data_IF_980617969483
#
_entry.id   IF_980617969483
#
_cell.length_a   1.000
_cell.length_b   1.000
_cell.length_c   1.000
_cell.angle_alpha   90.00
_cell.angle_beta   90.00
_cell.angle_gamma   90.00
#
_symmetry.space_group_name_H-M   'P 1'
#
loop_
_entity.id
_entity.type
_entity.pdbx_description
1 polymer ?
#
# COMPACT_ATOMS: atom_id res chain seq x y z
N UNK A 1 21.71 -4.32 -26.15
CA UNK A 1 21.19 -5.90 -26.02
C UNK A 1 19.49 -5.89 -25.43
N UNK A 2 19.07 -7.12 -25.62
CA UNK A 2 17.43 -7.05 -25.00
C UNK A 2 17.91 -7.18 -23.53
N UNK A 3 17.59 -6.33 -22.59
CA UNK A 3 17.55 -6.43 -21.37
C UNK A 3 16.70 -7.77 -20.80
N UNK A 4 17.07 -8.73 -20.46
CA UNK A 4 16.36 -9.68 -19.85
C UNK A 4 15.39 -9.30 -18.73
N UNK A 5 14.23 -9.26 -18.69
CA UNK A 5 12.87 -8.84 -17.35
C UNK A 5 12.77 -9.88 -16.48
N UNK A 6 13.23 -10.94 -16.90
CA UNK A 6 12.89 -12.32 -16.17
C UNK A 6 12.67 -12.14 -14.98
N UNK A 7 13.97 -11.69 -14.56
CA UNK A 7 14.78 -11.11 -13.04
C UNK A 7 13.93 -10.30 -12.24
N UNK A 8 13.80 -9.19 -13.08
CA UNK A 8 12.63 -8.58 -12.48
C UNK A 8 10.93 -8.49 -12.24
N UNK A 9 10.63 -9.84 -13.29
CA UNK A 9 9.23 -10.06 -13.06
C UNK A 9 9.39 -11.14 -11.49
N UNK A 10 10.01 -12.02 -11.46
CA UNK A 10 10.39 -12.64 -10.28
C UNK A 10 10.48 -11.58 -8.92
N UNK A 11 10.82 -10.97 -9.22
CA UNK A 11 11.19 -9.81 -7.47
C UNK A 11 10.21 -9.11 -7.60
N UNK A 12 9.16 -8.80 -8.57
CA UNK A 12 7.92 -8.70 -8.51
C UNK A 12 6.82 -8.89 -7.77
N UNK A 13 7.15 -10.12 -8.34
CA UNK A 13 6.39 -11.08 -7.63
C UNK A 13 6.18 -11.28 -6.46
N UNK A 14 7.48 -11.39 -5.71
CA UNK A 14 7.80 -11.79 -4.78
C UNK A 14 7.73 -10.25 -3.55
N UNK A 15 7.14 -9.28 -3.94
CA UNK A 15 6.69 -7.95 -3.45
C UNK A 15 7.94 -7.56 -2.87
N UNK A 16 9.35 -7.51 -4.08
CA UNK A 16 10.69 -7.50 -3.53
C UNK A 16 11.44 -6.45 -4.34
N UNK A 17 10.30 -5.37 -5.13
CA UNK A 17 10.65 -4.12 -5.95
C UNK A 17 10.36 -2.93 -4.80
N UNK A 18 10.94 -1.57 -4.84
CA UNK A 18 10.64 -0.79 -4.30
C UNK A 18 11.22 0.06 -5.34
N UNK A 19 9.71 1.42 -5.96
CA UNK A 19 10.28 2.28 -7.05
C UNK A 19 10.39 3.36 -6.55
N UNK A 20 11.60 3.76 -6.55
CA UNK A 20 11.84 5.01 -6.36
C UNK A 20 11.58 6.15 -7.32
N UNK A 21 10.82 6.78 -7.44
CA UNK A 21 10.06 7.87 -8.51
C UNK A 21 10.89 8.98 -8.12
N UNK A 22 11.62 9.60 -9.53
CA UNK A 22 12.24 11.04 -9.54
C UNK A 22 11.08 12.33 -10.01
N UNK A 23 12.18 13.22 -10.07
CA UNK A 23 10.66 14.27 -11.09
C UNK A 23 10.90 14.42 -12.75
N UNK A 24 11.45 13.25 -13.03
CA UNK A 24 10.92 13.16 -14.32
C UNK A 24 9.50 12.63 -14.79
N UNK A 25 9.11 11.70 -13.56
CA UNK A 25 7.70 11.25 -14.07
C UNK A 25 6.57 12.14 -13.55
N UNK A 26 7.28 13.71 -12.85
CA UNK A 26 5.88 14.83 -12.90
C UNK A 26 6.29 15.52 -13.56
N UNK A 27 7.15 15.68 -14.75
CA UNK A 27 7.18 16.82 -16.23
C UNK A 27 5.78 16.69 -16.59
N UNK A 28 5.03 15.93 -17.23
CA UNK A 28 3.75 15.87 -17.73
C UNK A 28 2.37 16.69 -17.38
N UNK A 29 2.56 16.84 -15.65
CA UNK A 29 2.14 17.57 -14.69
C UNK A 29 2.89 19.22 -14.88
N UNK A 30 3.37 19.41 -16.11
CA UNK A 30 4.63 20.63 -15.60
C UNK A 30 5.32 21.04 -14.39
N UNK A 31 5.52 19.93 -13.74
CA UNK A 31 6.53 20.32 -12.42
C UNK A 31 8.40 20.06 -13.21
N UNK A 32 8.53 21.13 -12.45
CA UNK A 32 10.20 21.26 -12.93
C UNK A 32 10.80 19.78 -12.31
N UNK A 33 12.01 19.88 -13.45
CA UNK A 33 13.55 18.65 -13.34
C UNK A 33 13.97 20.17 -12.19
N UNK A 34 15.18 19.51 -11.33
CA UNK A 34 15.86 19.68 -10.51
C UNK A 34 16.84 21.30 -11.10
N UNK A 35 17.08 21.41 -12.08
CA UNK A 35 17.49 22.46 -12.59
C UNK A 35 17.07 23.55 -13.07
N UNK A 36 15.57 23.29 -13.55
CA UNK A 36 14.39 24.07 -13.90
C UNK A 36 13.90 24.28 -12.48
N UNK A 37 13.63 24.25 -11.62
CA UNK A 37 12.89 24.41 -9.76
C UNK A 37 14.48 25.71 -9.71
N UNK A 38 15.70 25.71 -9.50
CA UNK A 38 16.90 26.23 -9.64
C UNK A 38 17.17 27.38 -10.12
N UNK A 39 16.48 27.31 -11.34
CA UNK A 39 16.30 28.16 -12.51
C UNK A 39 15.44 29.37 -11.98
N UNK A 40 13.87 28.62 -11.57
CA UNK A 40 12.82 29.46 -11.06
C UNK A 40 13.03 30.29 -10.17
N UNK A 41 13.71 29.43 -9.05
CA UNK A 41 14.18 29.74 -7.84
C UNK A 41 14.59 31.21 -7.69
N UNK A 42 15.58 31.56 -8.72
CA UNK A 42 16.39 32.24 -9.32
C UNK A 42 16.08 33.70 -9.90
N UNK A 43 14.72 33.30 -10.42
CA UNK A 43 14.44 34.37 -11.05
C UNK A 43 13.25 34.79 -10.10
N UNK A 44 12.49 34.31 -9.42
CA UNK A 44 12.03 34.70 -8.01
C UNK A 44 12.48 35.55 -6.96
N UNK A 45 13.81 35.17 -7.06
CA UNK A 45 14.46 35.55 -5.62
C UNK A 45 15.60 36.37 -5.71
N UNK A 46 16.07 36.36 -7.28
CA UNK A 46 17.60 37.17 -7.25
C UNK A 46 17.68 38.59 -8.52
N UNK A 47 17.83 38.98 -8.41
CA UNK A 47 18.53 40.50 -9.24
C UNK A 47 19.04 39.90 -10.49
N UNK A 48 18.68 40.40 -12.02
CA UNK A 48 18.77 39.68 -13.11
C UNK A 48 20.46 39.54 -13.70
N UNK A 49 21.16 40.65 -12.99
CA UNK A 49 22.43 40.81 -13.10
C UNK A 49 23.61 39.78 -12.43
N UNK A 50 22.76 38.95 -11.89
CA UNK A 50 23.25 37.37 -11.08
C UNK A 50 22.73 36.14 -12.00
N UNK A 51 21.44 36.00 -13.21
CA UNK A 51 21.34 35.12 -13.71
C UNK A 51 22.38 34.67 -14.86
N UNK A 52 23.01 35.59 -15.08
CA UNK A 52 24.52 34.72 -16.19
C UNK A 52 25.00 33.57 -15.38
N UNK A 53 25.86 33.97 -14.41
CA UNK A 53 26.53 32.92 -13.35
C UNK A 53 25.69 31.81 -13.27
N UNK A 54 24.34 32.11 -12.70
CA UNK A 54 23.81 31.26 -11.75
C UNK A 54 23.99 30.14 -12.76
N UNK A 55 22.84 30.33 -14.27
CA UNK A 55 22.46 29.74 -15.11
C UNK A 55 23.97 28.70 -15.81
N UNK A 56 25.62 29.79 -16.03
CA UNK A 56 26.11 28.49 -16.19
C UNK A 56 27.08 27.47 -14.97
N UNK A 57 26.86 27.78 -13.59
CA UNK A 57 26.59 26.64 -12.48
C UNK A 57 25.38 25.74 -12.98
N UNK A 58 24.09 25.90 -13.31
CA UNK A 58 23.11 25.21 -13.75
C UNK A 58 23.14 23.92 -14.82
N UNK A 59 23.62 24.92 -15.67
CA UNK A 59 24.42 24.38 -17.03
C UNK A 59 25.68 22.81 -16.76
N UNK A 60 26.69 23.44 -15.91
CA UNK A 60 27.84 22.84 -15.44
C UNK A 60 27.30 21.89 -13.79
N UNK A 61 25.59 21.53 -14.34
CA UNK A 61 25.33 20.49 -12.89
C UNK A 61 25.90 21.00 -11.34
N UNK A 62 25.93 22.07 -11.11
CA UNK A 62 27.41 22.67 -9.61
C UNK A 62 25.47 23.42 -9.10
N UNK A 63 24.78 22.30 -8.95
CA UNK A 63 23.36 22.65 -8.21
C UNK A 63 23.53 23.56 -6.78
N UNK A 64 24.68 22.91 -5.77
CA UNK A 64 24.86 23.51 -4.72
C UNK A 64 25.51 24.77 -4.44
N UNK A 65 26.46 24.85 -5.46
CA UNK A 65 27.06 26.55 -6.00
C UNK A 65 26.13 27.32 -6.13
N UNK A 66 25.05 27.26 -7.12
CA UNK A 66 23.85 27.70 -7.38
C UNK A 66 23.35 28.19 -6.41
N UNK A 67 22.48 26.92 -5.40
CA UNK A 67 21.49 27.10 -4.45
C UNK A 67 22.26 27.96 -3.46
N UNK A 68 23.68 28.35 -3.00
CA UNK A 68 24.76 28.47 -2.43
C UNK A 68 24.48 30.43 -2.75
N UNK A 69 25.05 30.51 -3.97
CA UNK A 69 24.38 31.94 -4.32
C UNK A 69 23.15 32.64 -4.29
N UNK A 70 22.42 31.62 -4.69
CA UNK A 70 20.97 32.54 -4.98
C UNK A 70 20.30 32.66 -3.18
N UNK A 71 20.80 31.76 -2.14
CA UNK A 71 20.42 31.99 -0.70
C UNK A 71 21.15 33.51 -0.31
N UNK A 72 22.58 33.19 -1.09
CA UNK A 72 23.16 34.41 -0.01
C UNK A 72 22.99 35.97 -0.70
N UNK A 73 22.45 35.61 -2.40
CA UNK A 73 22.39 37.20 -2.96
C UNK A 73 20.77 37.82 -2.70
N UNK A 74 19.70 36.76 -2.27
CA UNK A 74 18.14 36.25 -2.28
C UNK A 74 18.44 37.51 -0.90
N UNK A 75 19.35 36.95 0.09
CA UNK A 75 19.31 37.12 1.55
C UNK A 75 18.20 36.27 2.35
N UNK A 76 18.20 35.38 2.10
CA UNK A 76 17.46 34.21 1.81
C UNK A 76 17.20 33.16 2.86
N UNK A 77 16.99 32.61 4.15
CA UNK A 77 16.91 31.70 5.38
C UNK A 77 16.53 30.50 4.11
N UNK A 78 16.87 29.41 5.11
CA UNK A 78 16.45 28.24 3.99
C UNK A 78 15.02 28.07 4.43
N UNK A 79 14.06 28.43 5.19
CA UNK A 79 12.62 28.64 5.18
C UNK A 79 11.69 29.31 4.00
N UNK A 80 12.64 31.08 3.76
CA UNK A 80 12.43 31.48 3.35
C UNK A 80 12.25 30.82 1.10
N UNK A 81 13.60 29.84 1.21
CA UNK A 81 13.74 29.17 0.20
C UNK A 81 12.29 28.10 0.15
N UNK A 82 12.69 27.18 1.11
CA UNK A 82 11.46 26.04 0.84
C UNK A 82 9.67 26.38 0.82
N UNK A 83 9.51 27.99 1.49
CA UNK A 83 8.48 28.52 1.24
C UNK A 83 7.91 28.71 -0.79
N UNK A 84 9.32 29.80 -1.02
CA UNK A 84 9.68 29.67 -2.43
C UNK A 84 9.54 28.10 -3.63
N UNK A 85 9.83 27.25 -3.18
CA UNK A 85 9.59 25.80 -3.88
C UNK A 85 8.61 25.60 -3.86
N UNK A 86 7.93 25.70 -2.54
CA UNK A 86 5.95 25.51 -2.76
C UNK A 86 5.28 26.13 -4.06
N UNK A 87 5.61 27.58 -3.55
CA UNK A 87 4.80 28.21 -4.67
C UNK A 87 5.54 28.23 -6.06
N UNK A 88 6.58 27.86 -6.29
CA UNK A 88 7.23 27.58 -7.56
C UNK A 88 6.14 25.82 -7.99
N UNK A 89 6.35 25.37 -6.81
CA UNK A 89 5.37 24.09 -7.36
C UNK A 89 4.21 24.56 -7.47
N UNK A 90 3.56 24.84 -6.18
CA UNK A 90 1.55 25.14 -6.84
C UNK A 90 1.90 26.30 -8.38
N UNK A 91 2.46 27.30 -8.33
CA UNK A 91 2.24 27.84 -9.71
C UNK A 91 2.50 27.01 -11.34
N UNK A 92 3.40 25.82 -11.04
CA UNK A 92 3.39 25.75 -12.19
C UNK A 92 2.66 24.05 -12.16
N UNK A 93 2.15 23.69 -11.69
CA UNK A 93 1.16 22.28 -11.60
C UNK A 93 0.14 22.79 -12.36
N UNK A 94 0.44 21.80 -13.29
CA UNK A 94 -0.85 21.20 -14.08
C UNK A 94 -1.60 20.17 -13.94
N UNK A 95 -2.75 20.13 -13.66
CA UNK A 95 -3.64 18.77 -13.40
C UNK A 95 -3.55 17.91 -14.94
N UNK A 96 -4.03 16.68 -14.89
CA UNK A 96 -3.94 15.89 -16.28
C UNK A 96 -4.65 14.72 -16.10
N UNK A 97 -5.65 14.88 -16.91
CA UNK A 97 -7.04 13.95 -16.16
C UNK A 97 -6.78 12.31 -17.46
N UNK A 98 -6.22 12.89 -18.37
CA UNK A 98 -5.96 12.02 -19.13
C UNK A 98 -4.84 10.75 -18.72
N UNK A 99 -5.12 9.77 -17.93
CA UNK A 99 -4.26 8.51 -17.79
C UNK A 99 -3.29 7.72 -18.71
N UNK A 100 -3.27 8.35 -20.18
CA UNK A 100 -2.53 7.73 -21.45
C UNK A 100 -1.15 8.86 -21.51
N UNK A 101 -1.59 10.23 -20.59
CA UNK A 101 -0.34 11.24 -20.57
C UNK A 101 0.51 11.10 -19.70
N UNK A 102 0.45 10.39 -18.91
CA UNK A 102 1.48 10.18 -17.08
C UNK A 102 1.50 8.53 -17.07
N UNK A 103 2.56 8.69 -16.00
CA UNK A 103 2.72 6.75 -15.70
C UNK A 103 1.94 7.09 -14.04
N UNK A 104 1.65 7.72 -13.71
CA UNK A 104 0.93 7.31 -12.46
C UNK A 104 0.06 6.66 -12.20
N UNK A 105 -0.82 6.72 -12.85
CA UNK A 105 -2.15 5.49 -12.89
C UNK A 105 -1.62 4.06 -13.23
N UNK A 106 -0.15 3.97 -13.99
CA UNK A 106 0.48 2.80 -14.56
C UNK A 106 1.14 2.07 -13.12
N UNK A 107 1.79 2.99 -12.38
CA UNK A 107 2.15 2.94 -10.92
C UNK A 107 1.31 2.10 -9.92
N UNK A 108 0.23 3.19 -9.86
CA UNK A 108 -0.98 2.31 -9.31
C UNK A 108 -1.62 1.26 -9.83
N UNK A 109 -1.97 0.49 -11.02
CA UNK A 109 -1.85 -0.57 -11.53
C UNK A 109 -1.45 -1.65 -10.55
N UNK A 110 0.30 -1.34 -10.55
CA UNK A 110 0.89 -2.41 -10.18
C UNK A 110 0.55 -2.59 -8.17
N UNK A 111 1.47 -3.55 -8.14
CA UNK A 111 0.87 -3.98 -6.58
C UNK A 111 2.23 -4.02 -6.05
N UNK A 112 3.46 -2.56 -6.07
CA UNK A 112 3.94 -2.35 -5.02
C UNK A 112 3.63 -2.24 -3.73
N UNK A 113 4.31 -2.81 -2.51
CA UNK A 113 4.06 -2.28 -1.39
C UNK A 113 3.81 -0.88 -0.82
N UNK A 114 5.68 -1.07 -1.34
CA UNK A 114 6.31 0.82 -1.28
C UNK A 114 6.98 1.34 -2.38
N UNK A 115 6.52 2.28 -2.28
CA UNK A 115 7.22 3.97 -3.04
C UNK A 115 7.94 4.75 -2.33
N UNK A 116 9.61 4.99 -2.99
CA UNK A 116 10.11 5.97 -2.46
C UNK A 116 10.14 7.14 -3.55
N UNK A 117 10.59 8.11 -2.69
CA UNK A 117 10.23 9.56 -4.16
C UNK A 117 11.42 10.20 -3.14
N UNK A 118 12.54 11.50 -4.18
CA UNK A 118 12.42 12.55 -3.42
C UNK A 118 12.20 13.48 -4.15
N UNK A 119 10.68 13.54 -4.80
CA UNK A 119 10.14 15.04 -5.31
C UNK A 119 9.43 15.53 -4.45
N UNK A 120 8.93 16.54 -4.56
CA UNK A 120 7.53 17.22 -3.45
C UNK A 120 6.54 17.09 -3.69
N UNK A 121 6.37 17.21 -4.48
CA UNK A 121 4.59 16.48 -4.88
C UNK A 121 4.00 15.91 -4.46
N UNK A 122 2.78 15.60 -4.67
CA UNK A 122 2.09 14.84 -3.76
C UNK A 122 1.28 13.78 -4.74
N UNK A 123 1.65 13.52 -6.14
CA UNK A 123 1.21 13.30 -7.12
C UNK A 123 1.09 11.36 -6.70
N UNK A 124 2.59 10.59 -6.18
CA UNK A 124 1.99 9.73 -5.83
C UNK A 124 1.09 8.88 -4.84
N UNK A 125 0.71 9.81 -4.16
CA UNK A 125 -0.47 9.62 -3.04
C UNK A 125 -1.85 9.57 -3.43
N UNK A 126 -1.75 10.98 -4.19
CA UNK A 126 -3.04 11.29 -4.88
C UNK A 126 -3.85 10.04 -6.10
N UNK A 127 -2.52 9.71 -7.38
CA UNK A 127 -3.14 8.46 -7.76
C UNK A 127 -3.00 7.42 -6.95
N UNK A 128 -2.38 6.84 -5.95
CA UNK A 128 -2.36 5.32 -4.61
C UNK A 128 -3.44 5.71 -3.91
N UNK A 129 -4.35 7.05 -2.99
CA UNK A 129 -5.03 6.58 -2.11
C UNK A 129 -6.37 5.63 -2.34
N UNK A 130 -6.33 4.70 -3.48
CA UNK A 130 -7.22 4.08 -3.76
C UNK A 130 -6.75 3.01 -3.32
N UNK A 131 -5.40 2.60 -2.61
CA UNK A 131 -4.76 1.46 -2.18
C UNK A 131 -4.23 1.64 -0.68
N UNK A 132 -5.22 2.51 0.13
CA UNK A 132 -4.73 2.73 1.69
C UNK A 132 -3.21 3.00 1.53
N UNK A 133 -2.63 3.61 0.88
CA UNK A 133 -1.20 4.24 1.23
C UNK A 133 -1.09 5.37 2.29
N UNK A 134 -0.25 5.03 3.13
CA UNK A 134 0.02 5.91 4.15
C UNK A 134 1.41 6.84 3.59
N UNK A 135 1.50 8.21 4.13
CA UNK A 135 2.62 9.03 3.73
C UNK A 135 3.73 9.71 4.74
N UNK A 136 4.83 8.65 4.59
CA UNK A 136 5.77 9.35 5.66
C UNK A 136 7.31 9.95 4.99
N UNK A 137 7.90 10.97 6.00
CA UNK A 137 9.47 11.70 5.39
C UNK A 137 10.25 10.74 6.45
N UNK A 138 11.30 10.18 5.40
CA UNK A 138 12.27 9.57 6.23
C UNK A 138 12.93 10.57 7.33
N UNK A 139 12.58 11.40 7.18
CA UNK A 139 13.73 12.26 8.51
C UNK A 139 12.75 12.48 9.66
N UNK A 140 12.04 12.28 9.49
CA UNK A 140 10.63 12.59 10.78
C UNK A 140 9.92 11.44 11.52
N UNK A 141 10.13 9.96 10.92
CA UNK A 141 9.70 8.96 11.24
C UNK A 141 9.75 8.68 12.24
N UNK A 142 8.69 8.31 13.12
CA UNK A 142 9.21 7.59 14.60
C UNK A 142 8.33 5.92 14.68
N UNK A 143 8.45 5.41 13.45
CA UNK A 143 7.98 3.84 12.77
C UNK A 143 9.19 3.27 13.70
N UNK A 144 8.61 1.78 14.62
CA UNK A 144 9.51 0.92 14.75
C UNK A 144 10.00 0.14 13.30
N UNK A 145 11.11 -0.45 13.59
CA UNK A 145 11.52 -1.23 12.55
C UNK A 145 10.49 -2.55 12.17
N UNK A 146 9.83 -3.05 13.01
CA UNK A 146 8.23 -3.98 12.39
C UNK A 146 7.90 -3.09 12.11
N UNK A 147 7.18 -1.79 12.71
CA UNK A 147 5.63 -1.29 11.58
C UNK A 147 6.79 -0.90 9.67
N UNK A 148 7.93 -0.41 9.86
CA UNK A 148 8.59 -0.38 8.51
C UNK A 148 8.65 -1.47 7.50
N UNK A 149 8.66 -2.69 8.04
CA UNK A 149 9.16 -4.15 7.42
C UNK A 149 7.69 -4.58 7.19
N UNK A 150 6.84 -4.80 8.30
CA UNK A 150 5.11 -5.38 8.07
C UNK A 150 4.52 -4.84 7.08
N UNK A 151 4.93 -4.51 5.36
CA UNK A 151 4.36 -3.96 4.58
C UNK A 151 3.40 -4.80 3.84
N UNK A 152 3.04 -6.52 4.56
CA UNK A 152 1.57 -6.83 3.95
C UNK A 152 0.44 -5.93 4.67
N UNK A 153 0.34 -5.31 5.82
CA UNK A 153 -0.43 -4.26 6.30
C UNK A 153 -0.62 -3.28 5.84
N UNK A 154 0.44 -2.33 5.61
CA UNK A 154 0.40 -1.00 5.22
C UNK A 154 1.06 -0.80 4.61
N UNK A 155 0.75 -0.43 3.46
CA UNK A 155 1.35 -0.13 1.91
C UNK A 155 1.59 1.62 2.70
N UNK A 156 3.61 2.10 2.01
CA UNK A 156 3.61 2.99 2.13
C UNK A 156 4.50 4.13 1.26
N UNK A 157 4.24 5.00 1.19
CA UNK A 157 5.20 6.26 0.26
C UNK A 157 6.27 7.05 1.27
N UNK A 158 7.18 7.18 0.72
CA UNK A 158 8.31 7.62 1.58
C UNK A 158 8.75 8.81 1.17
N UNK A 159 8.49 9.76 1.22
CA UNK A 159 9.38 11.25 0.83
C UNK A 159 10.84 11.32 1.55
N UNK A 160 12.13 11.18 0.34
CA UNK A 160 13.74 11.21 0.88
C UNK A 160 13.89 13.12 1.18
N UNK A 161 13.02 13.71 0.36
CA UNK A 161 13.43 15.11 0.76
C UNK A 161 12.54 15.76 1.35
N UNK A 162 11.16 15.44 1.56
CA UNK A 162 10.36 16.07 1.93
C UNK A 162 9.43 16.12 0.93
N UNK A 163 8.19 17.14 1.47
CA UNK A 163 7.39 17.24 0.87
C UNK A 163 6.43 19.23 0.57
N UNK A 164 5.63 19.30 -0.52
CA UNK A 164 5.15 20.92 0.00
C UNK A 164 4.28 20.52 0.78
N UNK A 165 3.12 20.27 1.48
CA UNK A 165 2.40 19.80 2.52
C UNK A 165 3.08 20.45 3.79
N UNK A 166 3.82 19.81 3.85
CA UNK A 166 5.24 19.74 5.18
C UNK A 166 6.08 20.83 4.87
N UNK A 167 5.89 21.91 4.47
CA UNK A 167 7.13 22.89 4.02
C UNK A 167 8.30 22.75 4.19
N UNK A 168 7.92 22.51 5.87
CA UNK A 168 9.55 23.09 6.67
C UNK A 168 10.25 21.29 6.73
N UNK A 169 9.89 20.39 6.20
CA UNK A 169 10.45 18.71 5.75
C UNK A 169 11.21 18.96 4.41
N UNK A 170 11.17 20.43 3.53
CA UNK A 170 11.59 20.16 2.48
C UNK A 170 13.16 20.39 2.36
N UNK A 171 14.43 18.82 1.87
CA UNK A 171 15.80 19.34 1.84
C UNK A 171 16.32 19.90 0.67
N UNK A 172 16.72 20.62 0.55
CA UNK A 172 17.28 21.45 -0.54
C UNK A 172 18.75 22.20 -0.49
N UNK A 173 18.68 22.33 0.23
CA UNK A 173 19.94 23.23 0.96
C UNK A 173 21.14 22.13 1.16
N UNK A 174 22.79 22.99 1.00
CA UNK A 174 23.94 21.76 1.44
C UNK A 174 23.74 21.28 2.45
N UNK A 175 23.50 22.42 3.81
CA UNK A 175 23.15 21.94 5.46
C UNK A 175 22.25 20.51 5.56
N UNK A 176 21.16 20.92 4.84
CA UNK A 176 19.97 20.30 4.93
C UNK A 176 20.10 18.72 4.47
N UNK A 177 20.63 18.55 3.00
CA UNK A 177 21.58 17.47 2.85
C UNK A 177 22.24 16.97 3.67
N UNK A 178 23.18 17.31 4.63
CA UNK A 178 24.35 16.78 5.35
C UNK A 178 23.67 16.99 6.66
N UNK A 179 22.67 17.05 7.29
CA UNK A 179 21.70 16.84 7.98
C UNK A 179 20.97 15.43 7.94
N UNK A 180 20.97 15.67 6.68
CA UNK A 180 19.76 14.00 6.68
C UNK A 180 20.87 13.04 6.22
N UNK A 181 21.54 13.30 5.49
CA UNK A 181 22.60 12.21 5.19
C UNK A 181 23.69 11.82 6.18
N UNK A 182 23.76 12.63 7.14
CA UNK A 182 24.25 12.65 8.21
C UNK A 182 23.81 11.85 9.40
N UNK A 183 22.42 11.81 8.93
CA UNK A 183 21.66 11.10 10.34
C UNK A 183 21.71 9.65 10.33
N UNK A 184 22.02 9.16 11.63
CA UNK A 184 22.07 7.56 11.50
C UNK A 184 20.61 6.95 11.36
N UNK A 185 19.92 7.70 11.71
CA UNK A 185 18.63 6.83 11.60
C UNK A 185 17.91 6.42 10.08
N UNK A 186 18.26 7.61 9.58
CA UNK A 186 18.09 7.47 8.28
C UNK A 186 18.91 6.41 7.26
N UNK A 187 20.06 6.43 7.69
CA UNK A 187 21.14 5.43 7.22
C UNK A 187 20.73 4.51 7.28
N UNK A 188 20.35 3.75 8.61
CA UNK A 188 20.28 3.14 9.34
C UNK A 188 18.79 2.26 8.41
N UNK A 189 17.83 2.85 8.34
CA UNK A 189 16.47 2.79 7.45
C UNK A 189 16.36 2.50 6.36
N UNK A 190 17.64 2.96 5.27
CA UNK A 190 17.72 3.42 3.89
C UNK A 190 18.57 1.90 3.76
N UNK A 191 19.23 1.42 5.03
CA UNK A 191 19.98 0.12 4.41
C UNK A 191 19.26 -1.16 4.58
N UNK A 192 17.92 -0.93 5.41
CA UNK A 192 17.30 -1.85 5.73
C UNK A 192 16.34 -2.25 4.11
N UNK A 193 15.83 -0.77 3.94
CA UNK A 193 15.19 -0.71 2.55
C UNK A 193 16.07 -1.59 1.41
N UNK A 194 17.10 -1.14 1.08
CA UNK A 194 18.36 -1.64 -0.01
C UNK A 194 18.72 -2.90 0.10
N UNK A 195 18.35 -3.65 1.71
CA UNK A 195 18.89 -4.83 1.91
C UNK A 195 18.23 -5.68 1.72
N UNK A 196 16.84 -5.77 2.18
CA UNK A 196 15.14 -6.11 1.62
C UNK A 196 14.81 -6.01 0.00
N UNK A 197 15.18 -4.88 -0.28
CA UNK A 197 14.57 -4.69 -1.78
C UNK A 197 15.34 -4.19 -2.43
N UNK A 198 14.59 -4.97 -3.52
CA UNK A 198 15.53 -4.37 -5.18
C UNK A 198 14.59 -3.17 -5.46
N UNK A 199 16.10 -1.78 -5.46
CA UNK A 199 15.15 -0.41 -5.98
C UNK A 199 15.21 -0.08 -7.43
N UNK A 200 14.15 0.04 -7.86
CA UNK A 200 13.56 0.46 -9.47
C UNK A 200 13.53 1.74 -9.41
N UNK A 201 14.85 2.49 -10.54
CA UNK A 201 14.63 3.93 -10.33
C UNK A 201 13.96 4.67 -11.81
N UNK A 202 12.96 5.43 -11.29
CA UNK A 202 12.06 5.57 -12.59
C UNK A 202 11.88 7.30 -12.56
N UNK A 203 12.67 8.24 -13.98
CA UNK A 203 12.35 9.21 -13.66
C UNK A 203 13.20 10.08 -12.72
N UNK A 204 14.67 9.37 -12.43
CA UNK A 204 15.83 9.44 -12.09
C UNK A 204 17.04 9.67 -12.47
N UNK A 205 17.50 10.88 -12.39
CA UNK A 205 18.54 11.11 -13.13
C UNK A 205 19.95 10.80 -12.56
N UNK A 206 20.05 10.15 -11.25
CA UNK A 206 21.00 10.01 -10.39
C UNK A 206 22.07 11.26 -10.12
N UNK A 207 21.93 12.26 -10.74
CA UNK A 207 22.71 13.36 -10.63
C UNK A 207 23.04 13.70 -9.18
N UNK A 208 22.21 13.57 -8.19
CA UNK A 208 22.52 14.04 -7.04
C UNK A 208 23.22 12.85 -6.18
N UNK A 209 24.27 14.09 -5.99
CA UNK A 209 25.75 13.23 -5.15
C UNK A 209 25.87 13.03 -3.97
N UNK A 210 24.79 13.40 -3.24
CA UNK A 210 23.99 13.11 -1.60
C UNK A 210 23.80 11.50 -1.53
N UNK A 211 22.99 11.59 -3.20
CA UNK A 211 22.37 10.20 -2.89
C UNK A 211 23.36 9.13 -3.55
N UNK A 212 23.90 9.73 -4.31
CA UNK A 212 25.06 8.43 -5.14
C UNK A 212 26.07 8.52 -4.18
N UNK A 213 26.80 9.15 -3.02
CA UNK A 213 27.71 8.41 -1.50
C UNK A 213 26.86 7.75 -0.80
N UNK A 214 25.36 7.89 -0.72
CA UNK A 214 24.75 6.42 0.00
C UNK A 214 24.74 5.29 -0.58
N UNK A 215 24.58 5.49 -2.09
CA UNK A 215 24.40 4.32 -2.78
C UNK A 215 26.04 3.94 -2.64
N UNK A 216 27.04 4.58 -3.24
CA UNK A 216 27.96 3.99 -2.97
C UNK A 216 28.66 3.32 -1.28
N UNK A 217 28.66 4.23 -0.40
CA UNK A 217 28.52 3.52 0.95
C UNK A 217 27.55 2.23 1.03
N UNK A 218 26.24 2.11 0.53
CA UNK A 218 25.19 0.64 0.80
C UNK A 218 26.37 -0.32 0.29
N UNK A 219 26.53 -0.25 -1.18
CA UNK A 219 26.95 -1.32 -2.17
C UNK A 219 28.24 -2.35 -1.62
N UNK A 220 29.28 -1.40 -0.37
CA UNK A 220 30.57 -1.71 0.09
C UNK A 220 29.47 -3.00 1.52
N UNK A 221 28.34 -2.54 1.80
CA UNK A 221 28.33 -3.58 3.17
C UNK A 221 27.21 -4.76 2.21
N UNK A 222 26.51 -4.61 1.33
CA UNK A 222 25.58 -5.56 1.12
C UNK A 222 25.60 -5.98 -0.57
N UNK A 223 26.37 -5.18 -1.23
CA UNK A 223 26.29 -5.80 -3.16
C UNK A 223 25.16 -6.24 -3.49
N UNK A 224 23.82 -5.24 -3.16
CA UNK A 224 22.52 -5.77 -3.57
C UNK A 224 22.69 -5.08 -5.14
N UNK A 225 22.09 -5.56 -5.53
CA UNK A 225 21.65 -5.77 -7.32
C UNK A 225 20.41 -4.60 -7.50
N UNK A 226 20.41 -3.12 -8.07
CA UNK A 226 19.43 -2.57 -8.21
C UNK A 226 19.22 -1.92 -9.99
N UNK A 227 18.25 -0.91 -10.15
CA UNK A 227 17.94 -1.50 -11.38
C UNK A 227 17.45 -0.06 -12.16
N UNK A 228 17.77 0.69 -12.92
CA UNK A 228 17.66 1.73 -13.52
C UNK A 228 16.89 2.17 -14.83
N UNK A 229 16.16 2.82 -15.04
CA UNK A 229 15.03 2.95 -16.31
C UNK A 229 15.88 4.14 -17.15
N UNK A 230 16.58 4.39 -18.14
CA UNK A 230 17.29 5.59 -18.69
C UNK A 230 16.99 5.55 -20.41
N UNK A 231 16.75 7.39 -20.68
CA UNK A 231 16.51 7.27 -21.86
C UNK A 231 17.94 7.74 -22.66
N UNK A 232 17.98 6.49 -23.67
CA UNK A 232 19.23 6.37 -24.85
C UNK A 232 20.31 6.86 -24.14
N UNK A 233 20.98 6.42 -23.00
CA UNK A 233 22.21 6.24 -21.86
C UNK A 233 23.13 5.86 -22.85
N UNK A 234 24.45 6.55 -22.89
CA UNK A 234 25.89 6.49 -23.04
C UNK A 234 26.69 4.89 -22.76
N UNK A 235 27.03 4.25 -23.32
CA UNK A 235 27.96 3.60 -22.81
C UNK A 235 28.75 3.60 -21.45
N UNK A 236 29.15 4.62 -21.58
CA UNK A 236 30.24 5.17 -20.48
C UNK A 236 29.02 5.24 -19.07
N UNK A 237 28.08 5.77 -19.62
CA UNK A 237 26.89 5.95 -18.19
C UNK A 237 26.39 4.55 -17.93
N UNK A 238 26.24 3.62 -18.70
CA UNK A 238 25.80 2.21 -18.33
C UNK A 238 26.86 1.31 -17.63
N UNK A 239 28.57 1.58 -17.60
CA UNK A 239 29.39 0.77 -17.60
C UNK A 239 29.73 1.51 -16.12
N UNK A 240 29.40 2.84 -16.02
CA UNK A 240 29.84 3.69 -14.30
C UNK A 240 29.15 3.33 -13.40
N UNK A 241 27.29 2.96 -13.47
CA UNK A 241 26.42 3.00 -12.83
C UNK A 241 26.36 1.28 -12.77
N UNK A 242 26.51 0.40 -13.64
CA UNK A 242 27.06 -1.03 -13.32
C UNK A 242 27.76 -1.16 -12.44
N UNK A 243 29.28 -0.61 -12.82
CA UNK A 243 30.56 -1.30 -12.05
C UNK A 243 30.98 -0.29 -10.94
N UNK A 244 30.40 0.96 -10.31
CA UNK A 244 30.34 1.68 -9.59
C UNK A 244 29.40 1.29 -8.33
N UNK A 245 27.90 0.75 -8.54
CA UNK A 245 26.91 1.14 -7.97
C UNK A 245 26.36 0.01 -7.92
N UNK A 246 26.38 -1.07 -8.69
CA UNK A 246 25.16 -2.14 -9.59
C UNK A 246 24.62 -1.93 -9.67
N UNK A 247 23.82 -0.93 -10.22
CA UNK A 247 22.95 -0.49 -11.41
C UNK A 247 22.77 -1.25 -12.20
N UNK A 248 21.82 -1.67 -13.10
CA UNK A 248 21.69 -2.10 -14.09
C UNK A 248 21.10 -1.08 -14.93
N UNK A 249 21.53 -0.95 -15.57
CA UNK A 249 20.90 0.24 -16.85
C UNK A 249 19.54 -0.02 -17.66
N UNK A 250 18.43 -0.06 -17.95
CA UNK A 250 17.50 -0.27 -18.71
C UNK A 250 17.29 0.53 -19.59
N UNK A 251 17.78 0.94 -20.80
CA UNK A 251 17.70 1.50 -22.03
C UNK A 251 16.50 1.30 -23.18
N UNK A 252 15.62 2.20 -22.97
CA UNK A 252 14.73 2.91 -23.21
C UNK A 252 15.01 4.05 -24.67
N UNK A 253 14.12 4.11 -25.45
CA UNK A 253 14.25 5.23 -26.96
C UNK A 253 12.72 6.05 -26.85
N UNK A 254 13.39 7.26 -25.89
CA UNK A 254 11.88 8.24 -25.83
C UNK A 254 11.39 8.87 -27.59
N UNK A 255 12.73 8.85 -28.37
CA UNK A 255 12.36 9.92 -29.82
C UNK A 255 11.47 8.48 -30.59
N UNK A 256 10.95 7.30 -30.23
CA UNK A 256 10.01 6.79 -31.05
C UNK A 256 8.66 6.29 -30.76
N UNK A 257 8.54 6.84 -29.32
CA UNK A 257 6.89 7.06 -28.61
C UNK A 257 7.22 7.76 -27.38
N UNK A 258 7.40 8.61 -27.52
CA UNK A 258 7.65 9.48 -25.93
C UNK A 258 8.18 8.97 -24.54
N UNK A 259 8.11 9.67 -23.57
CA UNK A 259 8.63 8.62 -22.47
C UNK A 259 7.73 7.77 -21.62
N UNK A 260 6.53 8.75 -21.41
CA UNK A 260 4.98 8.04 -20.69
C UNK A 260 5.06 6.77 -21.26
N UNK A 261 4.99 6.52 -23.12
CA UNK A 261 4.48 4.84 -23.17
C UNK A 261 5.94 4.33 -23.19
N UNK A 262 6.95 4.72 -23.36
CA UNK A 262 8.22 3.51 -23.15
C UNK A 262 8.43 3.28 -21.85
N UNK A 263 7.92 4.14 -20.64
CA UNK A 263 8.10 3.51 -19.33
C UNK A 263 6.79 2.73 -19.03
N UNK A 264 5.71 3.12 -19.89
CA UNK A 264 4.29 2.04 -19.69
C UNK A 264 4.10 0.82 -20.14
N UNK A 265 5.04 0.80 -21.30
CA UNK A 265 5.13 -0.34 -22.03
C UNK A 265 6.51 -1.34 -20.76
N UNK A 266 7.41 -0.42 -20.33
CA UNK A 266 8.25 -1.54 -20.00
C UNK A 266 7.38 -1.89 -18.26
N UNK A 267 6.98 -0.95 -17.23
CA UNK A 267 5.86 -1.44 -16.41
C UNK A 267 4.93 -2.86 -16.52
N UNK A 268 4.40 -2.94 -18.46
CA UNK A 268 3.97 -3.64 -18.65
C UNK A 268 4.12 -4.74 -18.86
N UNK A 269 6.21 -4.88 -18.87
CA UNK A 269 6.79 -5.92 -18.89
C UNK A 269 7.25 -6.85 -17.41
N UNK A 270 6.97 -6.35 -17.02
CA UNK A 270 7.43 -5.94 -15.52
C UNK A 270 6.46 -7.27 -14.84
N UNK A 271 4.99 -6.65 -15.01
CA UNK A 271 3.99 -7.80 -14.77
C UNK A 271 3.76 -8.82 -15.73
N UNK A 272 3.94 -8.80 -16.68
CA UNK A 272 4.05 -10.19 -17.40
C UNK A 272 4.56 -11.53 -17.51
N UNK A 273 5.88 -11.66 -16.83
CA UNK A 273 6.31 -12.53 -16.44
C UNK A 273 5.32 -13.76 -15.77
N UNK A 274 5.71 -14.61 -16.58
CA UNK A 274 4.36 -15.86 -15.97
C UNK A 274 3.80 -15.46 -14.27
N UNK A 275 3.00 -14.94 -14.35
CA UNK A 275 2.06 -14.84 -12.86
C UNK A 275 2.08 -15.94 -11.63
N UNK A 276 3.13 -15.22 -10.83
CA UNK A 276 2.61 -15.94 -9.80
C UNK A 276 1.32 -16.22 -9.88
N UNK A 277 0.32 -17.08 -9.05
CA UNK A 277 -0.83 -16.90 -8.45
C UNK A 277 -0.99 -14.86 -8.11
N UNK A 278 -1.38 -14.39 -8.65
CA UNK A 278 -1.80 -13.06 -7.77
C UNK A 278 -2.34 -13.74 -6.58
N UNK A 279 -1.75 -13.33 -5.44
CA UNK A 279 -2.15 -13.52 -4.01
C UNK A 279 -3.23 -14.64 -4.16
N UNK A 280 -3.40 -15.67 -4.00
CA UNK A 280 -4.78 -16.25 -4.65
C UNK A 280 -5.49 -15.65 -3.78
N UNK A 281 -6.98 -14.52 -4.30
CA UNK A 281 -8.00 -14.53 -3.15
C UNK A 281 -8.18 -15.94 -2.92
N UNK A 282 -8.00 -16.46 -1.86
CA UNK A 282 -8.09 -17.86 -1.73
C UNK A 282 -9.33 -18.20 -1.22
N UNK A 283 -9.95 -18.29 -2.59
CA UNK A 283 -11.46 -18.35 -2.39
C UNK A 283 -11.88 -19.68 -1.60
N UNK A 284 -12.20 -19.10 -0.26
CA UNK A 284 -12.16 -19.93 0.93
C UNK A 284 -13.53 -21.00 0.43
N UNK A 285 -12.97 -21.97 0.28
CA UNK A 285 -13.60 -23.45 -0.35
C UNK A 285 -13.50 -23.96 1.44
N UNK A 286 -14.95 -24.38 1.76
CA UNK A 286 -15.17 -25.16 2.53
C UNK A 286 -14.65 -26.88 1.99
N UNK A 287 -13.62 -26.99 2.31
CA UNK A 287 -13.43 -28.55 1.38
C UNK A 287 -13.72 -30.09 2.58
N UNK A 288 -13.38 -29.43 3.79
CA UNK A 288 -14.03 -30.85 4.89
C UNK A 288 -14.91 -30.39 5.75
N UNK A 289 -15.35 -31.75 5.89
CA UNK A 289 -16.67 -31.31 6.68
C UNK A 289 -16.00 -32.12 8.23
N UNK A 290 -16.27 -31.28 9.34
CA UNK A 290 -16.12 -31.39 10.58
C UNK A 290 -16.11 -32.98 11.06
N UNK A 291 -14.73 -33.24 11.82
CA UNK A 291 -15.15 -34.20 12.00
C UNK A 291 -16.02 -34.27 13.50
N UNK A 292 -16.24 -36.24 13.77
CA UNK A 292 -16.99 -36.26 15.16
C UNK A 292 -16.19 -35.57 16.25
N UNK A 293 -14.90 -35.54 16.37
CA UNK A 293 -14.14 -35.10 17.79
C UNK A 293 -14.35 -33.39 17.77
N UNK A 294 -14.28 -33.00 16.65
CA UNK A 294 -14.39 -31.47 16.92
C UNK A 294 -15.98 -31.47 17.17
N UNK A 295 -17.11 -31.89 16.78
CA UNK A 295 -18.42 -31.61 17.28
C UNK A 295 -18.76 -32.19 18.46
N UNK A 296 -18.14 -33.26 18.93
CA UNK A 296 -18.00 -33.78 19.94
C UNK A 296 -17.63 -32.13 21.37
N UNK A 297 -16.76 -31.55 21.60
CA UNK A 297 -16.24 -30.61 21.83
C UNK A 297 -16.68 -29.45 22.05
N UNK A 298 -17.76 -29.16 20.95
CA UNK A 298 -18.63 -28.27 21.05
C UNK A 298 -19.97 -28.43 21.45
N UNK A 299 -20.01 -29.56 22.33
CA UNK A 299 -21.00 -29.84 23.63
C UNK A 299 -21.43 -28.61 24.48
N UNK A 300 -19.90 -28.72 25.18
CA UNK A 300 -20.02 -27.70 26.40
C UNK A 300 -20.02 -25.88 25.82
N UNK A 301 -19.85 -25.55 24.92
CA UNK A 301 -19.87 -24.34 24.24
C UNK A 301 -21.02 -24.03 25.05
N UNK A 302 -21.34 -22.86 24.82
CA UNK A 302 -22.46 -21.80 25.26
C UNK A 302 -23.75 -21.90 23.54
N UNK A 303 -23.32 -21.87 23.06
CA UNK A 303 -24.66 -21.84 22.17
C UNK A 303 -25.51 -23.17 22.45
N UNK A 304 -24.49 -24.29 22.02
CA UNK A 304 -25.05 -25.25 21.96
C UNK A 304 -25.81 -25.87 23.21
N UNK A 305 -25.58 -25.08 24.57
CA UNK A 305 -26.03 -25.37 25.77
C UNK A 305 -27.52 -24.50 25.95
N UNK A 306 -27.37 -23.81 25.13
CA UNK A 306 -28.34 -22.88 24.99
C UNK A 306 -29.84 -23.31 24.15
N UNK A 307 -29.04 -24.44 23.07
CA UNK A 307 -30.13 -25.11 22.29
C UNK A 307 -30.31 -26.13 23.21
N UNK A 308 -29.97 -26.79 23.72
CA UNK A 308 -30.45 -27.94 25.09
C UNK A 308 -31.25 -27.49 26.41
N UNK A 309 -31.45 -26.13 26.59
CA UNK A 309 -32.10 -26.08 27.63
C UNK A 309 -33.34 -25.81 27.04
N UNK A 310 -33.59 -25.21 26.02
CA UNK A 310 -35.01 -24.77 24.75
C UNK A 310 -35.23 -26.30 24.10
N UNK A 311 -34.90 -27.82 24.88
CA UNK A 311 -35.29 -28.89 24.16
C UNK A 311 -35.56 -28.88 22.64
N UNK A 312 -33.91 -28.17 22.19
CA UNK A 312 -34.06 -28.69 20.18
C UNK A 312 -34.03 -29.80 20.04
N UNK A 313 -34.60 -30.17 18.96
CA UNK A 313 -34.14 -31.76 19.00
C UNK A 313 -32.77 -31.75 18.45
N UNK A 314 -32.44 -33.32 18.47
CA UNK A 314 -30.93 -33.62 18.17
C UNK A 314 -30.14 -33.43 16.96
N UNK A 315 -31.12 -34.03 15.71
CA UNK A 315 -31.02 -33.44 14.49
C UNK A 315 -30.20 -32.08 14.14
N UNK A 316 -31.33 -30.96 14.91
CA UNK A 316 -30.90 -29.91 14.34
C UNK A 316 -29.68 -28.65 15.49
N UNK A 317 -29.42 -29.82 16.60
CA UNK A 317 -28.42 -29.59 17.29
C UNK A 317 -27.42 -29.80 16.29
N UNK A 318 -27.33 -31.09 15.77
CA UNK A 318 -25.74 -31.52 15.09
C UNK A 318 -25.74 -30.80 14.14
N UNK A 319 -26.62 -30.19 13.43
CA UNK A 319 -26.97 -29.23 12.11
C UNK A 319 -25.94 -28.05 12.59
N UNK A 320 -26.74 -27.37 13.93
CA UNK A 320 -25.94 -26.05 14.50
C UNK A 320 -24.87 -26.20 14.92
N UNK A 321 -24.17 -27.15 15.25
CA UNK A 321 -22.38 -27.41 15.07
C UNK A 321 -22.08 -27.81 13.95
N UNK A 322 -22.24 -27.94 13.11
CA UNK A 322 -21.68 -27.92 12.00
C UNK A 322 -21.80 -26.55 11.35
N UNK A 323 -22.58 -26.02 11.55
CA UNK A 323 -22.86 -24.35 11.12
C UNK A 323 -21.67 -23.63 11.75
N UNK A 324 -22.00 -23.96 12.65
CA UNK A 324 -20.96 -22.93 13.78
C UNK A 324 -19.70 -23.53 13.32
N UNK A 325 -18.92 -24.47 13.06
CA UNK A 325 -17.61 -24.61 12.63
C UNK A 325 -17.35 -24.48 11.46
N UNK A 326 -18.57 -23.98 10.37
CA UNK A 326 -18.03 -23.31 8.79
C UNK A 326 -17.90 -22.00 8.67
N UNK A 327 -18.80 -20.90 9.92
CA UNK A 327 -18.47 -20.05 10.35
C UNK A 327 -17.56 -19.47 10.87
N UNK A 328 -16.74 -20.07 12.10
CA UNK A 328 -15.42 -19.95 12.36
C UNK A 328 -14.65 -19.88 11.63
N UNK A 329 -14.64 -21.35 10.81
CA UNK A 329 -13.47 -21.46 9.47
C UNK A 329 -13.61 -20.64 9.04
N UNK A 330 -14.33 -19.87 7.95
CA UNK A 330 -14.35 -19.10 7.44
C UNK A 330 -14.15 -17.57 7.78
N UNK A 331 -14.54 -16.93 9.44
CA UNK A 331 -14.05 -15.91 9.89
C UNK A 331 -12.68 -16.20 9.82
N UNK A 332 -12.35 -16.64 10.56
CA UNK A 332 -10.78 -17.05 10.90
C UNK A 332 -9.94 -17.11 9.47
N UNK A 333 -10.50 -17.46 8.25
CA UNK A 333 -10.03 -17.62 7.33
C UNK A 333 -10.15 -16.46 6.51
N UNK A 334 -11.05 -15.49 6.40
CA UNK A 334 -11.16 -14.23 6.36
C UNK A 334 -9.89 -12.96 6.74
N UNK A 335 -10.08 -13.12 8.46
CA UNK A 335 -9.27 -12.77 9.06
C UNK A 335 -7.84 -12.65 9.00
N UNK A 336 -7.38 -14.11 9.04
CA UNK A 336 -5.79 -14.26 9.24
C UNK A 336 -5.37 -14.49 7.59
N UNK A 337 -5.78 -14.95 6.75
CA UNK A 337 -5.13 -15.36 5.32
C UNK A 337 -5.54 -14.48 4.23
N UNK A 338 -6.58 -13.41 4.08
CA UNK A 338 -7.30 -12.85 2.98
C UNK A 338 -6.83 -11.44 3.83
N UNK A 339 -6.87 -11.24 5.03
CA UNK A 339 -6.91 -9.73 5.97
C UNK A 339 -7.96 -9.30 5.44
N UNK A 340 -8.68 -8.98 5.96
CA UNK A 340 -10.04 -8.40 6.00
C UNK A 340 -10.12 -8.03 6.99
N UNK A 341 -10.74 -6.89 7.47
CA UNK A 341 -10.72 -5.97 8.35
C UNK A 341 -12.02 -6.30 9.60
N UNK A 342 -11.67 -6.62 10.85
CA UNK A 342 -12.79 -7.07 11.85
C UNK A 342 -13.67 -6.41 11.41
N UNK A 343 -13.86 -5.10 11.80
CA UNK A 343 -15.39 -4.56 11.33
C UNK A 343 -16.11 -5.10 10.19
N UNK A 344 -15.23 -5.64 8.96
CA UNK A 344 -16.51 -6.47 8.22
C UNK A 344 -17.51 -7.85 8.69
N UNK A 345 -16.36 -8.49 9.25
CA UNK A 345 -17.05 -9.72 9.75
C UNK A 345 -17.87 -9.17 11.41
N UNK A 346 -17.66 -8.21 11.93
CA UNK A 346 -18.46 -7.44 13.16
C UNK A 346 -19.75 -6.99 12.58
N UNK A 347 -19.77 -6.29 11.20
CA UNK A 347 -20.65 -6.13 10.22
C UNK A 347 -22.07 -6.93 9.81
N UNK A 348 -20.89 -8.24 9.65
CA UNK A 348 -22.02 -9.18 9.00
C UNK A 348 -22.28 -9.73 10.22
N UNK A 349 -21.69 -10.41 11.24
CA UNK A 349 -22.74 -10.43 12.67
C UNK A 349 -23.51 -9.57 13.20
N UNK A 350 -23.53 -8.17 13.18
CA UNK A 350 -24.59 -7.50 13.42
C UNK A 350 -25.73 -7.35 12.48
N UNK A 351 -25.43 -7.76 10.95
CA UNK A 351 -26.75 -7.95 10.38
C UNK A 351 -27.55 -9.37 10.81
N UNK A 352 -26.85 -10.41 11.00
CA UNK A 352 -27.35 -11.83 11.59
C UNK A 352 -27.81 -11.09 12.81
N UNK A 353 -27.57 -10.75 13.77
CA UNK A 353 -28.12 -10.72 15.05
C UNK A 353 -29.31 -9.35 14.99
N UNK A 354 -29.67 -8.58 13.81
CA UNK A 354 -30.52 -8.04 13.61
C UNK A 354 -31.77 -8.78 13.01
N UNK A 355 -31.42 -9.41 11.97
CA UNK A 355 -32.07 -10.52 11.08
C UNK A 355 -32.85 -11.47 12.26
N UNK A 356 -32.05 -12.24 13.81
CA UNK A 356 -32.47 -12.72 14.75
C UNK A 356 -33.56 -11.81 15.79
N UNK A 357 -33.09 -10.84 15.72
CA UNK A 357 -34.05 -9.83 16.58
C UNK A 357 -35.26 -9.68 15.91
N UNK A 358 -35.54 -9.43 14.61
CA UNK A 358 -37.00 -9.72 13.63
C UNK A 358 -37.70 -11.27 13.78
N UNK A 359 -36.92 -12.11 13.67
CA UNK A 359 -37.72 -13.40 13.90
C UNK A 359 -37.73 -13.84 15.03
N UNK A 360 -37.33 -13.56 15.91
CA UNK A 360 -37.86 -13.47 17.34
C UNK A 360 -39.13 -13.00 17.73
N UNK A 361 -39.03 -11.83 16.92
CA UNK A 361 -40.15 -11.20 16.80
C UNK A 361 -41.73 -11.67 16.54
N UNK A 362 -41.09 -12.56 15.06
CA UNK A 362 -42.47 -12.23 14.07
C UNK A 362 -42.84 -13.64 14.28
N UNK A 363 -41.71 -14.40 15.08
CA UNK A 363 -42.16 -16.29 15.30
C UNK A 363 -42.14 -16.82 16.25
N UNK A 364 -41.17 -16.65 17.31
CA UNK A 364 -40.97 -16.79 18.28
C UNK A 364 -41.84 -16.64 19.59
N UNK A 365 -42.33 -15.04 19.66
CA UNK A 365 -42.94 -14.43 20.42
C UNK A 365 -44.73 -14.70 19.98
N UNK A 366 -45.07 -15.33 18.64
CA UNK A 366 -46.08 -15.62 18.64
C UNK A 366 -46.54 -17.22 18.20
N UNK A 367 -45.79 -18.11 18.54
CA UNK A 367 -45.95 -19.49 18.52
C UNK A 367 -45.08 -20.20 19.75
N UNK A 368 -44.58 -19.20 20.26
CA UNK A 368 -43.47 -19.86 21.95
C UNK A 368 -42.74 -21.32 21.55
N UNK A 369 -42.52 -21.25 19.96
CA UNK A 369 -41.67 -22.85 20.16
C UNK A 369 -40.14 -22.84 19.84
N UNK A 370 -39.84 -23.33 20.09
CA UNK A 370 -38.37 -22.81 20.14
C UNK A 370 -37.64 -23.77 18.87
N UNK A 371 -37.96 -25.28 18.62
CA UNK A 371 -37.57 -25.98 17.63
C UNK A 371 -37.86 -25.03 16.52
N UNK A 372 -39.44 -24.55 16.13
CA UNK A 372 -39.67 -23.90 14.67
C UNK A 372 -39.17 -22.47 14.70
N UNK A 373 -38.40 -22.11 15.37
CA UNK A 373 -37.52 -20.68 15.80
C UNK A 373 -36.54 -20.60 15.15
N UNK A 374 -35.50 -22.10 15.76
CA UNK A 374 -34.62 -22.18 15.27
C UNK A 374 -34.37 -22.97 13.53
N UNK A 375 -35.25 -23.22 13.27
CA UNK A 375 -35.62 -23.96 11.86
C UNK A 375 -35.35 -22.87 10.80
N UNK A 376 -36.78 -21.90 11.61
CA UNK A 376 -37.12 -20.71 10.48
C UNK A 376 -35.85 -19.43 10.60
N UNK A 377 -35.29 -19.77 11.63
CA UNK A 377 -33.98 -19.12 12.06
C UNK A 377 -32.76 -19.43 10.54
N UNK A 378 -32.63 -20.77 10.59
CA UNK A 378 -31.79 -21.35 9.38
C UNK A 378 -32.26 -21.13 8.04
N UNK A 379 -33.51 -20.88 7.88
CA UNK A 379 -34.08 -21.09 6.77
C UNK A 379 -33.93 -19.87 5.97
N UNK A 380 -33.82 -18.63 7.05
CA UNK A 380 -34.08 -17.30 6.63
C UNK A 380 -32.46 -17.08 6.12
N UNK A 381 -31.04 -17.19 6.79
CA UNK A 381 -29.99 -17.04 6.84
C UNK A 381 -29.44 -18.03 5.61
N UNK A 382 -30.11 -18.68 5.09
CA UNK A 382 -29.84 -19.00 3.88
C UNK A 382 -29.58 -17.96 2.33
N UNK A 383 -30.15 -17.05 2.24
CA UNK A 383 -30.01 -15.71 1.64
C UNK A 383 -29.58 -14.37 2.39
N UNK A 384 -29.01 -14.80 2.86
CA UNK A 384 -28.58 -12.94 3.61
C UNK A 384 -27.88 -12.09 2.90
N UNK A 385 -28.72 -11.05 2.74
CA UNK A 385 -27.87 -9.97 2.02
C UNK A 385 -27.00 -8.96 2.96
N UNK A 386 -25.90 -8.69 2.26
CA UNK A 386 -24.79 -7.78 3.33
C UNK A 386 -24.67 -6.55 2.39
N UNK A 387 -25.38 -6.11 1.41
CA UNK A 387 -25.53 -4.94 0.63
C UNK A 387 -24.36 -4.27 -0.05
N UNK A 388 -23.86 -3.09 0.45
CA UNK A 388 -22.37 -2.68 0.19
C UNK A 388 -21.05 -3.51 1.00
N UNK A 389 -21.26 -4.67 1.84
CA UNK A 389 -20.52 -5.34 2.06
C UNK A 389 -19.70 -6.79 1.05
N UNK A 390 -21.38 -6.82 0.41
CA UNK A 390 -20.58 -7.81 -0.37
C UNK A 390 -19.93 -7.50 -2.03
N UNK A 391 -19.75 -5.96 -2.36
CA UNK A 391 -18.87 -5.30 -3.15
C UNK A 391 -17.21 -5.58 -2.84
N UNK A 392 -17.11 -5.54 -1.37
CA UNK A 392 -16.07 -5.90 -0.62
C UNK A 392 -15.57 -7.20 -1.16
N UNK A 393 -16.30 -8.34 -0.26
CA UNK A 393 -16.05 -9.44 -0.18
C UNK A 393 -15.94 -10.02 -1.55
N UNK A 394 -16.50 -9.87 -2.55
CA UNK A 394 -16.33 -9.99 -4.33
C UNK A 394 -16.85 -11.83 -4.28
N UNK A 395 -15.65 -12.28 -4.06
CA UNK A 395 -15.93 -14.02 -4.13
C UNK A 395 -15.70 -15.06 -3.23
N UNK A 396 -14.89 -14.24 -2.51
CA UNK A 396 -15.43 -14.51 -0.36
C UNK A 396 -16.40 -14.33 -0.27
N UNK A 397 -17.58 -14.26 -0.41
CA UNK A 397 -19.04 -14.40 -0.37
C UNK A 397 -19.15 -15.05 0.62
N UNK A 398 -19.90 -15.07 1.67
CA UNK A 398 -20.46 -16.47 2.77
C UNK A 398 -21.06 -17.25 1.82
N UNK A 399 -20.97 -18.43 1.98
CA UNK A 399 -21.81 -20.03 1.73
C UNK A 399 -23.27 -19.51 2.60
N UNK A 400 -24.13 -20.29 2.18
CA UNK A 400 -25.53 -20.75 3.17
C UNK A 400 -24.96 -21.43 4.60
N UNK A 401 -24.52 -22.25 4.51
CA UNK A 401 -23.46 -22.95 5.71
C UNK A 401 -22.89 -21.96 6.85
N UNK A 402 -22.16 -21.23 6.41
CA UNK A 402 -21.31 -20.01 7.01
C UNK A 402 -22.43 -19.08 7.24
N UNK A 403 -23.19 -18.71 6.72
CA UNK A 403 -24.63 -17.74 6.94
C UNK A 403 -25.16 -18.07 8.40
N UNK A 404 -25.30 -19.81 8.50
CA UNK A 404 -26.42 -20.09 9.25
C UNK A 404 -25.46 -20.36 10.16
N UNK A 405 -24.01 -20.17 10.53
CA UNK A 405 -23.21 -20.61 11.68
C UNK A 405 -22.81 -19.34 12.18
N UNK A 406 -23.29 -18.26 11.92
CA UNK A 406 -22.74 -16.64 12.36
C UNK A 406 -23.88 -16.53 13.38
N UNK A 407 -25.10 -16.95 13.64
CA UNK A 407 -25.72 -16.78 14.35
C UNK A 407 -25.47 -17.89 16.02
N UNK A 408 -24.77 -18.51 15.63
CA UNK A 408 -24.27 -19.73 16.37
C UNK A 408 -23.01 -19.37 16.48
N UNK A 409 -22.46 -18.32 16.66
CA UNK A 409 -20.89 -17.89 17.02
C UNK A 409 -21.42 -16.70 17.36
N UNK A 410 -22.80 -16.36 17.35
CA UNK A 410 -22.93 -14.68 18.21
C UNK A 410 -24.24 -15.17 19.26
N UNK A 411 -24.49 -16.66 19.82
CA UNK A 411 -25.06 -16.97 20.42
C UNK A 411 -24.30 -17.85 21.37
N UNK A 412 -22.47 -17.58 21.15
CA UNK A 412 -21.98 -18.51 22.05
C UNK A 412 -21.07 -17.33 22.73
N UNK A 413 -21.26 -16.04 22.27
CA UNK A 413 -20.74 -15.09 23.10
C UNK A 413 -21.78 -14.59 24.26
N UNK A 414 -20.94 -14.18 25.22
CA UNK A 414 -21.94 -14.32 26.51
C UNK A 414 -22.12 -13.06 26.69
N UNK A 415 -21.37 -11.90 25.97
CA UNK A 415 -21.88 -10.41 25.86
C UNK A 415 -22.87 -10.42 24.99
N UNK A 416 -23.44 -11.49 24.10
CA UNK A 416 -24.58 -11.01 23.13
C UNK A 416 -25.15 -11.85 23.76
N UNK A 417 -26.72 -11.12 23.74
CA UNK A 417 -28.13 -11.61 24.18
C UNK A 417 -28.89 -12.54 23.00
N UNK A 418 -28.30 -13.35 21.93
CA UNK A 418 -28.98 -14.53 21.57
C UNK A 418 -29.30 -15.71 22.05
N UNK A 419 -30.47 -15.70 22.14
CA UNK A 419 -31.35 -17.40 22.95
C UNK A 419 -32.61 -17.63 21.88
N UNK A 420 -32.64 -19.13 21.98
CA UNK A 420 -33.87 -19.60 21.25
C UNK A 420 -35.17 -20.13 22.05
N UNK A 421 -35.45 -19.10 22.74
CA UNK A 421 -36.80 -19.53 23.86
C UNK A 421 -36.92 -18.39 25.21
N UNK A 422 -37.29 -18.79 26.22
CA UNK A 422 -37.19 -18.08 27.30
C UNK A 422 -36.66 -18.49 28.47
N UNK A 423 -36.34 -19.79 28.20
CA UNK A 423 -35.40 -20.27 29.53
C UNK A 423 -33.68 -19.51 29.43
N UNK A 424 -33.59 -19.25 30.65
CA UNK A 424 -31.65 -18.98 30.73
C UNK A 424 -31.08 -19.53 31.57
N UNK A 425 -31.43 -20.89 32.29
CA UNK A 425 -30.85 -21.59 33.13
C UNK A 425 -29.68 -22.68 32.27
N UNK A 426 -28.44 -22.29 32.54
CA UNK A 426 -27.56 -23.38 32.10
C UNK A 426 -27.04 -24.29 32.43
N UNK A 427 -26.65 -25.59 32.58
CA UNK A 427 -26.61 -26.06 33.56
C UNK A 427 -25.21 -26.37 34.05
#
# INVERSE_FOLDING_TARGET
>A
MSFDITELNKLYQQQKIVPLIGAGLSLPFKLPSWGKLIELLMKKTVNEKYYEVIQELIDEYEYDFALRLISKRGNLSDRDIQECVKQIIEEEFVEVEDNALHNYNDLASLDFPVFLTTNYDNLLFEYLHSKRFKVHYLKDTTLSSHEITSLEKDKRIWHIHGNVDETGSIVLTEKQYDELYSNEKFKTLFSLFCGQYTMLFLGFSLSDEYFKGLLDHYQKFYQGKHYVLLDNPTEAEIQELNDKYRIRVISYDSSKKGHVESIREFLGKISKGTQPPSPKKKIIIPTDLPSKEEKENLNDDLFHQKLLVENVDEDTRDLSQEYFLFAEKYIRELTEYDGFDEGIVGSMLNLCRIRHKETYKESFKVHENSQSFVDEMHSILNEMNYGRIEGVLGLNKPIPSENKGFIHVLANDPEVDIWWGHKREIG
#
